data_IF_842445058203
#
_entry.id   IF_842445058203
#
_cell.length_a   1.000
_cell.length_b   1.000
_cell.length_c   1.000
_cell.angle_alpha   90.00
_cell.angle_beta   90.00
_cell.angle_gamma   90.00
#
_symmetry.space_group_name_H-M   'P 1'
#
loop_
_entity.id
_entity.type
_entity.pdbx_description
1 polymer ?
#
# COMPACT_ATOMS: atom_id res chain seq x y z
N UNK A 1 -14.31 -2.81 16.95
CA UNK A 1 -12.91 -2.76 16.49
C UNK A 1 -12.23 -3.01 15.64
N UNK A 2 -12.52 -3.85 14.74
CA UNK A 2 -12.01 -4.18 13.43
C UNK A 2 -12.74 -3.22 12.41
N UNK A 3 -13.99 -3.13 12.74
CA UNK A 3 -14.79 -2.17 11.64
C UNK A 3 -14.20 -0.81 11.76
N UNK A 4 -14.13 -0.50 13.10
CA UNK A 4 -13.42 0.95 13.23
C UNK A 4 -12.07 1.44 12.38
N UNK A 5 -11.30 0.47 13.04
CA UNK A 5 -9.73 -0.02 12.23
C UNK A 5 -9.72 0.55 10.70
N UNK A 6 -10.83 -0.69 10.02
CA UNK A 6 -11.22 -0.32 8.74
C UNK A 6 -11.38 1.24 8.16
N UNK A 7 -12.36 1.58 9.05
CA UNK A 7 -12.90 3.03 8.59
C UNK A 7 -11.75 4.09 8.27
N UNK A 8 -10.83 3.96 9.62
CA UNK A 8 -9.53 4.74 9.65
C UNK A 8 -9.11 4.37 8.07
N UNK A 9 -8.44 2.90 8.00
CA UNK A 9 -7.61 2.75 7.18
C UNK A 9 -8.07 3.60 5.61
N UNK A 10 -9.57 3.27 5.31
CA UNK A 10 -10.27 3.94 4.30
C UNK A 10 -10.28 5.16 3.82
N UNK A 11 -10.10 6.14 5.87
CA UNK A 11 -10.13 7.68 5.82
C UNK A 11 -8.76 7.83 5.32
N UNK A 12 -7.66 6.88 5.29
CA UNK A 12 -6.38 7.85 5.08
C UNK A 12 -5.69 6.45 3.66
N UNK A 13 -6.51 6.44 3.03
CA UNK A 13 -5.74 5.54 1.85
C UNK A 13 -5.26 6.29 0.88
N UNK A 14 -5.32 7.37 0.61
CA UNK A 14 -4.00 8.32 0.45
C UNK A 14 -2.72 8.95 0.61
N UNK A 15 -2.79 8.22 2.29
CA UNK A 15 -1.41 8.41 2.71
C UNK A 15 -1.21 7.23 3.02
N UNK A 16 -1.55 5.55 2.63
CA UNK A 16 -1.32 3.93 2.90
C UNK A 16 -0.87 3.67 1.73
N UNK A 17 0.59 3.72 1.39
CA UNK A 17 1.35 2.75 0.90
C UNK A 17 0.95 1.44 0.56
N UNK A 18 0.75 0.52 1.54
CA UNK A 18 0.65 -0.94 2.10
C UNK A 18 -0.17 -1.54 2.81
N UNK A 19 -0.65 -2.26 2.85
CA UNK A 19 -1.23 -2.70 4.05
C UNK A 19 -0.36 -4.28 4.62
N UNK A 20 0.24 -4.62 5.80
CA UNK A 20 0.34 -5.91 6.08
C UNK A 20 -0.18 -6.39 7.00
N UNK A 21 -1.02 -7.44 6.42
CA UNK A 21 -2.21 -8.14 7.45
C UNK A 21 -2.14 -9.75 7.41
N UNK A 22 -2.21 -10.24 8.73
CA UNK A 22 -2.89 -11.86 8.74
C UNK A 22 -4.34 -11.97 8.19
N UNK A 23 -5.10 -10.72 8.27
CA UNK A 23 -6.36 -10.75 8.06
C UNK A 23 -6.65 -9.98 7.02
N UNK A 24 -7.92 -10.34 6.44
CA UNK A 24 -8.23 -9.74 4.64
C UNK A 24 -8.68 -8.49 4.90
N UNK A 25 -7.95 -7.59 3.93
CA UNK A 25 -8.21 -6.29 4.04
C UNK A 25 -7.94 -6.09 2.54
N UNK A 26 -8.08 -4.95 1.73
CA UNK A 26 -8.43 -4.39 0.11
C UNK A 26 -6.75 -4.35 -0.01
N UNK A 27 -5.89 -4.96 -0.72
CA UNK A 27 -4.61 -4.52 -1.56
C UNK A 27 -3.77 -4.77 0.28
N UNK A 28 -3.99 -6.00 0.60
CA UNK A 28 -3.01 -6.70 1.74
C UNK A 28 -2.13 -7.23 0.99
N UNK A 29 -1.07 -7.76 1.57
CA UNK A 29 0.28 -8.64 1.11
C UNK A 29 0.26 -8.96 2.22
N UNK A 30 0.67 -10.33 2.34
CA UNK A 30 1.30 -10.92 3.42
C UNK A 30 3.03 -10.56 4.17
N UNK A 31 2.81 -11.05 5.03
CA UNK A 31 4.15 -11.00 5.92
C UNK A 31 5.36 -11.76 5.05
N UNK A 32 5.98 -10.66 5.22
CA UNK A 32 7.49 -11.15 4.48
C UNK A 32 7.50 -10.65 2.97
N UNK A 33 6.35 -10.31 2.45
CA UNK A 33 6.53 -9.60 0.95
C UNK A 33 6.71 -8.36 0.76
N UNK A 34 6.59 -7.76 1.98
CA UNK A 34 7.48 -6.70 1.68
C UNK A 34 8.86 -6.07 1.82
N UNK A 35 9.70 -7.19 2.02
CA UNK A 35 10.96 -7.41 1.77
C UNK A 35 11.47 -6.92 0.08
N UNK A 36 10.89 -7.28 -0.43
CA UNK A 36 10.99 -7.40 -1.82
C UNK A 36 9.87 -6.85 -2.68
N UNK A 37 8.90 -5.58 -2.66
CA UNK A 37 8.29 -4.73 -3.45
C UNK A 37 8.22 -4.98 -4.76
N UNK A 38 7.43 -5.15 -5.47
CA UNK A 38 7.06 -5.16 -6.93
C UNK A 38 7.31 -3.47 -7.20
N UNK A 39 7.69 -2.83 -8.55
CA UNK A 39 7.69 -1.60 -8.61
C UNK A 39 6.29 -0.87 -8.61
N UNK A 40 5.09 -1.53 -8.73
CA UNK A 40 3.69 -0.65 -8.17
C UNK A 40 3.14 -1.13 -7.22
N UNK A 41 4.53 -1.54 -5.82
CA UNK A 41 3.88 -0.99 -4.82
C UNK A 41 4.71 -0.32 -4.23
N UNK A 42 5.57 0.33 -4.72
CA UNK A 42 6.52 1.30 -4.24
C UNK A 42 6.03 2.84 -4.39
N UNK A 43 5.06 2.54 -5.83
CA UNK A 43 4.57 3.71 -6.64
C UNK A 43 2.86 4.12 -6.00
N UNK A 44 2.77 5.05 -5.30
CA UNK A 44 0.85 5.48 -4.81
C UNK A 44 0.44 5.49 -5.91
N UNK A 45 0.01 5.11 -6.83
CA UNK A 45 -0.63 5.36 -8.46
C UNK A 45 0.32 6.33 -9.44
N UNK A 46 1.50 6.73 -9.17
CA UNK A 46 2.68 7.32 -9.35
C UNK A 46 3.07 6.66 -10.67
N UNK A 47 3.35 6.76 -12.03
CA UNK A 47 4.57 6.78 -12.85
C UNK A 47 5.41 6.27 -12.60
N UNK A 48 6.19 5.76 -12.23
CA UNK A 48 7.94 5.50 -11.28
C UNK A 48 8.57 5.83 -12.44
N UNK A 49 8.28 5.39 -13.96
CA UNK A 49 9.32 5.54 -15.00
C UNK A 49 8.87 7.28 -15.49
N UNK A 50 8.00 7.80 -15.27
CA UNK A 50 8.04 8.95 -15.24
C UNK A 50 8.91 9.57 -14.47
N UNK A 51 8.70 9.40 -13.04
CA UNK A 51 9.48 10.48 -11.79
C UNK A 51 10.88 10.22 -11.96
N UNK A 52 11.69 8.74 -12.02
CA UNK A 52 12.71 8.44 -12.73
C UNK A 52 13.74 9.72 -13.75
N UNK A 53 12.95 9.62 -15.03
CA UNK A 53 13.15 10.47 -15.82
C UNK A 53 13.36 11.98 -15.84
N UNK A 54 12.66 12.76 -14.84
CA UNK A 54 12.59 13.64 -14.62
C UNK A 54 13.42 14.24 -13.60
N UNK A 55 14.27 13.43 -13.30
CA UNK A 55 15.52 14.18 -12.28
C UNK A 55 16.51 14.21 -13.24
#
# INVERSE_FOLDING_TARGET
NISLLTEKINQHEDKIQCIVSNIEFKGKVDFGETQNPSLNQYADNIDVMNFLLTI
#
